data_IF_325229681325
#
_entry.id   IF_325229681325
#
_cell.length_a   1.000
_cell.length_b   1.000
_cell.length_c   1.000
_cell.angle_alpha   90.00
_cell.angle_beta   90.00
_cell.angle_gamma   90.00
#
_symmetry.space_group_name_H-M   'P 1'
#
loop_
_entity.id
_entity.type
_entity.pdbx_description
1 polymer ?
#
# COMPACT_ATOMS: atom_id res chain seq x y z
N UNK A 1 28.72 -1.75 -51.31
CA UNK A 1 28.07 -0.51 -50.59
C UNK A 1 26.97 -1.26 -49.63
N UNK A 2 27.68 -0.44 -48.12
CA UNK A 2 27.00 -0.85 -46.92
C UNK A 2 26.09 0.29 -46.59
N UNK A 3 25.04 0.42 -47.00
CA UNK A 3 24.06 1.48 -46.28
C UNK A 3 24.21 1.61 -44.87
N UNK A 4 24.62 2.58 -44.35
CA UNK A 4 24.20 2.91 -42.87
C UNK A 4 23.19 3.11 -42.90
N UNK A 5 22.36 2.85 -41.76
CA UNK A 5 21.25 3.81 -41.24
C UNK A 5 21.64 4.29 -40.08
N UNK A 6 21.37 5.67 -40.01
CA UNK A 6 21.57 6.72 -38.89
C UNK A 6 20.34 6.44 -37.89
N UNK A 7 19.97 5.98 -37.09
CA UNK A 7 18.82 5.96 -35.95
C UNK A 7 19.46 7.23 -35.53
N UNK A 8 18.63 8.43 -35.73
CA UNK A 8 18.86 9.61 -34.66
C UNK A 8 17.29 8.80 -33.49
N UNK A 9 18.19 8.47 -32.00
CA UNK A 9 17.49 8.95 -31.05
C UNK A 9 16.92 10.41 -30.73
N UNK A 10 16.26 10.71 -30.55
CA UNK A 10 15.71 11.87 -30.15
C UNK A 10 15.68 11.49 -28.35
N UNK A 11 16.42 11.99 -27.66
CA UNK A 11 16.21 12.09 -26.65
C UNK A 11 15.35 13.80 -26.24
N UNK A 12 14.34 13.37 -26.46
CA UNK A 12 13.36 14.09 -25.84
C UNK A 12 13.66 15.16 -24.22
N UNK A 13 14.33 15.96 -23.28
CA UNK A 13 14.18 16.32 -22.59
C UNK A 13 12.37 16.41 -22.30
N UNK A 14 12.07 15.99 -21.25
CA UNK A 14 10.59 15.81 -20.73
C UNK A 14 11.06 17.39 -19.60
N UNK A 15 10.81 18.09 -20.20
CA UNK A 15 10.58 19.11 -19.23
C UNK A 15 9.22 18.72 -18.57
N UNK A 16 9.34 18.70 -16.61
CA UNK A 16 8.58 18.46 -16.04
C UNK A 16 8.01 19.10 -15.95
N UNK A 17 6.53 19.96 -17.07
CA UNK A 17 5.78 20.69 -16.29
C UNK A 17 4.66 20.19 -15.64
N UNK A 18 4.30 21.41 -14.56
CA UNK A 18 3.56 20.71 -13.32
C UNK A 18 1.81 20.83 -14.31
N UNK A 19 2.28 19.23 -13.82
CA UNK A 19 0.78 18.52 -14.74
C UNK A 19 -0.49 19.16 -13.71
N UNK A 20 -1.39 19.67 -14.46
CA UNK A 20 -2.17 20.35 -13.74
C UNK A 20 -3.78 18.76 -13.80
N UNK A 21 -3.43 18.72 -12.07
CA UNK A 21 -4.86 17.78 -12.19
C UNK A 21 -5.95 17.60 -12.90
N UNK A 22 -5.88 16.55 -13.37
CA UNK A 22 -7.10 16.75 -14.68
C UNK A 22 -7.76 15.84 -14.14
N UNK A 23 -8.09 14.87 -12.90
CA UNK A 23 -9.04 14.05 -12.72
C UNK A 23 -10.40 14.36 -11.41
N UNK A 24 -11.02 13.71 -11.60
CA UNK A 24 -12.02 13.44 -10.66
C UNK A 24 -12.45 14.25 -9.08
N UNK A 25 -12.57 15.31 -8.41
CA UNK A 25 -12.72 15.43 -6.99
C UNK A 25 -14.07 14.83 -6.46
N UNK A 26 -14.01 13.99 -5.99
CA UNK A 26 -14.85 13.18 -5.28
C UNK A 26 -15.80 13.56 -3.55
N UNK A 27 -16.78 13.79 -3.67
CA UNK A 27 -17.13 13.70 -2.35
C UNK A 27 -17.73 12.30 -1.89
N UNK A 28 -17.16 11.48 -0.96
CA UNK A 28 -18.01 10.48 -0.95
C UNK A 28 -18.69 10.71 -0.15
N UNK A 29 -20.18 9.13 0.19
CA UNK A 29 -20.57 9.20 1.54
C UNK A 29 -19.65 8.36 2.25
N UNK A 30 -19.65 8.75 3.60
CA UNK A 30 -18.60 8.69 4.64
C UNK A 30 -19.38 7.78 5.82
N UNK A 31 -19.39 6.89 6.41
CA UNK A 31 -19.86 6.42 7.25
C UNK A 31 -18.43 6.04 8.36
N UNK A 32 -18.66 5.74 9.66
CA UNK A 32 -17.92 5.16 10.24
C UNK A 32 -18.27 3.57 10.96
N UNK A 33 -17.23 2.72 10.60
CA UNK A 33 -17.30 1.47 11.09
C UNK A 33 -16.39 1.33 12.21
N UNK A 34 -17.03 1.31 13.51
CA UNK A 34 -16.22 1.46 14.70
C UNK A 34 -16.09 0.43 14.99
N UNK A 35 -15.11 0.28 14.87
CA UNK A 35 -14.16 -2.01 15.69
C UNK A 35 -13.30 -1.04 16.92
N UNK A 36 -13.58 -2.10 17.91
CA UNK A 36 -12.89 -1.71 19.19
C UNK A 36 -11.80 -3.38 19.69
N UNK A 37 -11.24 -2.89 20.35
CA UNK A 37 -10.34 -3.58 20.67
C UNK A 37 -8.82 -3.87 20.02
N UNK A 38 -7.81 -4.20 20.37
CA UNK A 38 -6.38 -4.47 19.94
C UNK A 38 -5.41 -4.43 21.01
N UNK A 39 -4.20 -4.68 20.87
CA UNK A 39 -2.96 -4.44 22.15
C UNK A 39 -2.90 -3.20 22.55
N UNK A 40 -3.65 -2.36 22.47
CA UNK A 40 -2.98 -0.94 22.04
C UNK A 40 -1.57 -0.24 21.41
N UNK A 41 -1.29 -0.98 19.98
CA UNK A 41 -0.69 -0.39 19.46
C UNK A 41 -0.96 -0.10 18.09
N UNK A 42 -0.44 0.84 17.16
CA UNK A 42 -0.57 1.46 16.63
C UNK A 42 -1.24 0.61 15.03
N UNK A 43 -2.49 0.53 14.83
CA UNK A 43 -3.06 0.07 13.48
C UNK A 43 -2.45 0.55 12.53
N UNK A 44 -2.15 -0.68 11.12
CA UNK A 44 -1.43 -0.61 9.80
C UNK A 44 -2.14 -0.80 8.98
N UNK A 45 -1.71 -1.98 8.31
CA UNK A 45 -2.50 -2.53 7.45
C UNK A 45 -3.67 -3.10 7.45
N UNK A 46 -4.49 -3.54 6.47
CA UNK A 46 -5.45 -3.68 6.72
C UNK A 46 -6.06 -4.18 5.24
N UNK A 47 -6.62 -5.95 5.18
CA UNK A 47 -7.29 -6.85 4.21
C UNK A 47 -8.66 -7.14 4.58
N UNK A 48 -9.25 -7.12 3.30
CA UNK A 48 -10.63 -8.24 3.70
C UNK A 48 -10.81 -9.40 2.74
N UNK A 49 -11.78 -10.45 3.25
CA UNK A 49 -11.57 -11.56 2.86
C UNK A 49 -12.89 -12.36 3.41
N UNK A 50 -14.01 -12.55 2.16
CA UNK A 50 -15.27 -12.49 2.60
C UNK A 50 -15.60 -11.71 3.48
N UNK A 51 -16.24 -12.37 4.23
CA UNK A 51 -16.56 -11.37 5.74
C UNK A 51 -15.51 -11.12 6.48
N UNK A 52 -14.53 -11.79 7.08
CA UNK A 52 -13.07 -10.85 7.73
C UNK A 52 -12.75 -9.95 7.28
N UNK A 53 -12.50 -9.02 8.04
CA UNK A 53 -11.31 -7.66 8.02
C UNK A 53 -10.91 -8.77 9.17
N UNK A 54 -9.20 -7.89 8.66
CA UNK A 54 -7.76 -8.17 9.12
C UNK A 54 -7.57 -7.09 9.40
N UNK A 55 -7.13 -6.45 10.60
CA UNK A 55 -6.57 -5.35 10.73
C UNK A 55 -5.02 -5.67 11.68
N UNK A 56 -4.31 -4.98 10.71
CA UNK A 56 -2.85 -5.17 11.37
C UNK A 56 -2.70 -4.03 12.20
N UNK A 57 -1.65 -4.45 13.48
CA UNK A 57 -0.99 -3.69 14.20
C UNK A 57 0.74 -3.00 14.31
N UNK A 58 1.15 -2.47 14.69
CA UNK A 58 2.28 -2.38 14.20
C UNK A 58 3.40 -3.83 15.13
N UNK A 59 4.16 -4.34 14.75
CA UNK A 59 4.70 -5.82 14.98
C UNK A 59 4.23 -6.66 14.42
N UNK A 60 3.11 -6.79 13.50
CA UNK A 60 2.38 -7.78 12.79
C UNK A 60 1.37 -8.59 13.92
N UNK A 61 0.79 -7.74 15.18
CA UNK A 61 -0.33 -8.70 15.45
C UNK A 61 -1.61 -8.39 14.16
N UNK A 62 -2.34 -9.50 14.31
CA UNK A 62 -3.63 -9.03 13.82
C UNK A 62 -4.74 -9.26 14.38
N UNK A 63 -5.62 -8.43 14.14
CA UNK A 63 -6.95 -8.63 15.13
C UNK A 63 -8.43 -8.96 13.82
N UNK A 64 -8.40 -9.68 14.17
CA UNK A 64 -9.99 -10.24 13.24
C UNK A 64 -11.29 -9.74 13.46
N UNK A 65 -11.96 -9.25 12.74
CA UNK A 65 -13.39 -8.92 12.91
C UNK A 65 -14.25 -9.73 11.68
N UNK A 66 -15.59 -9.92 12.02
CA UNK A 66 -16.72 -10.10 11.23
C UNK A 66 -17.50 -8.92 10.95
N UNK A 67 -16.94 -8.53 9.26
CA UNK A 67 -18.19 -7.44 8.60
C UNK A 67 -19.55 -7.37 8.85
N UNK A 68 -19.64 -8.27 9.04
CA UNK A 68 -21.49 -8.92 9.59
C UNK A 68 -21.72 -8.44 10.62
N UNK A 69 -21.59 -8.43 11.53
CA UNK A 69 -21.51 -8.80 12.74
C UNK A 69 -21.13 -6.58 13.80
N UNK A 70 -21.27 -5.76 12.73
CA UNK A 70 -20.53 -4.72 12.72
C UNK A 70 -20.05 -4.49 14.68
N UNK A 71 -19.28 -5.49 14.90
CA UNK A 71 -18.74 -5.94 16.35
C UNK A 71 -17.28 -4.67 16.32
N UNK A 72 -17.73 -4.53 17.14
CA UNK A 72 -16.46 -3.38 17.99
C UNK A 72 -15.25 -4.20 18.84
N UNK A 73 -15.85 -5.51 18.55
CA UNK A 73 -14.54 -6.70 19.20
C UNK A 73 -14.01 -7.74 18.25
N UNK A 74 -12.63 -7.83 17.88
CA UNK A 74 -11.92 -8.65 17.45
C UNK A 74 -12.53 -10.00 17.87
N UNK A 75 -13.24 -11.25 16.61
CA UNK A 75 -13.45 -12.15 17.24
C UNK A 75 -12.67 -13.11 16.58
N UNK A 76 -11.39 -12.91 17.11
CA UNK A 76 -10.24 -13.68 16.78
C UNK A 76 -8.47 -12.79 17.06
N UNK A 77 -7.64 -13.25 17.22
CA UNK A 77 -6.90 -12.64 16.97
C UNK A 77 -5.22 -13.39 16.81
N UNK A 78 -4.22 -12.97 16.14
CA UNK A 78 -3.24 -14.10 15.93
C UNK A 78 -1.89 -12.91 15.36
N UNK A 79 -0.65 -13.82 16.14
CA UNK A 79 0.70 -12.81 15.26
C UNK A 79 0.63 -13.47 14.18
N UNK A 80 1.00 -12.79 12.62
CA UNK A 80 1.87 -13.00 11.70
C UNK A 80 2.99 -13.81 12.35
N UNK A 81 3.62 -14.79 11.28
CA UNK A 81 4.83 -15.80 11.60
C UNK A 81 6.20 -14.79 11.15
N UNK A 82 5.87 -13.36 10.34
CA UNK A 82 7.10 -12.43 10.23
C UNK A 82 6.73 -11.41 11.23
N UNK A 83 6.18 -11.51 12.36
CA UNK A 83 5.89 -10.53 13.43
C UNK A 83 7.15 -10.51 14.36
N UNK A 84 7.22 -9.30 14.44
CA UNK A 84 8.80 -8.67 15.54
C UNK A 84 8.80 -7.32 15.33
N UNK A 85 9.79 -6.51 15.76
CA UNK A 85 10.25 -5.29 16.27
C UNK A 85 10.41 -4.37 15.02
N UNK A 86 10.93 -5.04 13.61
CA UNK A 86 11.01 -4.67 12.76
C UNK A 86 10.22 -4.53 11.64
N UNK A 87 8.72 -4.84 11.80
CA UNK A 87 7.54 -5.40 11.09
C UNK A 87 7.08 -4.52 11.37
N UNK A 88 6.69 -3.40 10.37
CA UNK A 88 5.73 -2.55 10.78
C UNK A 88 4.34 -2.44 10.48
N UNK A 89 4.39 -3.48 9.23
CA UNK A 89 3.11 -4.38 8.82
C UNK A 89 2.13 -3.27 8.21
N UNK A 90 2.56 -1.96 7.18
CA UNK A 90 2.22 -1.20 7.02
C UNK A 90 0.95 -1.28 6.04
N UNK A 91 1.22 -2.04 5.34
CA UNK A 91 0.10 -2.34 3.96
C UNK A 91 -0.06 -3.93 4.30
N UNK A 92 -1.57 -4.72 4.20
CA UNK A 92 -1.48 -5.88 3.93
C UNK A 92 -3.14 -5.86 2.77
N UNK A 93 -2.15 -6.69 1.80
CA UNK A 93 -3.50 -7.79 0.43
C UNK A 93 -3.07 -8.91 0.39
N UNK A 94 -4.57 -9.44 -0.33
CA UNK A 94 -4.54 -10.78 -0.37
C UNK A 94 -4.05 -11.00 -2.12
N UNK A 95 -3.50 -11.97 -2.18
CA UNK A 95 -2.61 -12.20 -3.83
C UNK A 95 -3.87 -12.67 -4.51
N UNK A 96 -3.72 -13.61 -5.38
CA UNK A 96 -3.93 -14.77 -6.16
C UNK A 96 -4.00 -16.17 -6.24
N UNK A 97 -2.93 -16.35 -5.29
CA UNK A 97 -2.75 -17.67 -5.43
C UNK A 97 -2.75 -18.45 -3.46
N UNK A 98 -3.34 -19.72 -3.26
CA UNK A 98 -3.52 -20.28 -2.16
C UNK A 98 -2.55 -20.97 -1.96
N UNK A 99 -1.80 -21.28 -0.93
CA UNK A 99 -1.18 -22.15 -0.03
C UNK A 99 -2.18 -23.73 -0.46
N UNK A 100 -1.13 -24.94 -0.13
CA UNK A 100 -2.01 -26.37 0.18
C UNK A 100 -2.73 -25.94 1.57
N UNK A 101 -3.77 -26.28 1.85
CA UNK A 101 -4.36 -26.48 3.03
C UNK A 101 -4.59 -24.91 3.84
N UNK A 102 -4.55 -23.21 3.29
CA UNK A 102 -4.59 -22.57 4.05
C UNK A 102 -6.51 -22.13 3.47
N UNK A 103 -6.90 -21.20 4.62
CA UNK A 103 -8.22 -21.23 4.23
C UNK A 103 -8.32 -19.51 3.52
N UNK A 104 -7.25 -18.93 3.49
CA UNK A 104 -7.41 -17.12 2.35
C UNK A 104 -6.17 -17.42 1.28
N UNK A 105 -6.40 -16.83 0.36
CA UNK A 105 -5.47 -16.38 -0.89
C UNK A 105 -3.70 -16.23 0.36
N UNK A 106 -3.10 -16.09 -0.20
CA UNK A 106 -1.46 -15.85 0.59
C UNK A 106 -1.88 -14.22 0.46
N UNK A 107 -1.70 -13.69 1.77
CA UNK A 107 -1.18 -12.38 1.86
C UNK A 107 0.07 -11.83 2.18
N UNK A 108 -0.13 -10.47 1.44
CA UNK A 108 1.25 -9.88 1.14
C UNK A 108 1.36 -8.93 2.16
N UNK A 109 2.71 -8.49 2.80
CA UNK A 109 2.89 -7.71 4.01
C UNK A 109 4.04 -6.76 3.66
N UNK A 110 3.76 -5.46 3.33
CA UNK A 110 4.72 -4.59 3.33
C UNK A 110 5.63 -4.14 4.80
N UNK A 111 6.62 -4.20 4.98
CA UNK A 111 7.36 -3.98 6.61
C UNK A 111 7.44 -2.31 6.51
N UNK A 112 7.28 -1.12 5.93
CA UNK A 112 6.86 -0.01 5.93
C UNK A 112 7.57 0.83 7.36
N UNK A 113 9.20 0.33 7.77
CA UNK A 113 9.63 0.55 8.36
C UNK A 113 11.26 1.06 7.62
N UNK A 114 11.28 2.51 8.00
CA UNK A 114 12.44 3.04 7.16
C UNK A 114 13.53 2.48 8.06
N UNK A 115 14.84 2.33 7.54
CA UNK A 115 16.22 1.74 7.84
C UNK A 115 16.29 0.83 8.41
N UNK A 116 15.57 -0.15 8.55
CA UNK A 116 15.53 -1.62 8.89
C UNK A 116 16.25 -2.45 7.92
N UNK A 117 17.24 -3.78 8.13
CA UNK A 117 17.97 -4.17 7.18
C UNK A 117 16.39 -5.31 6.64
N UNK A 118 15.43 -4.51 6.53
CA UNK A 118 14.03 -5.20 6.19
C UNK A 118 13.21 -4.33 5.36
N UNK A 119 13.65 -2.77 5.17
CA UNK A 119 13.25 -2.11 4.27
C UNK A 119 12.63 -2.39 3.17
N UNK A 120 13.54 -3.03 2.60
CA UNK A 120 12.57 -3.86 0.84
C UNK A 120 12.12 -4.95 0.73
N UNK A 121 11.58 -5.23 1.91
CA UNK A 121 10.92 -6.87 1.89
C UNK A 121 9.53 -6.53 1.73
N UNK A 122 8.98 -7.43 1.77
CA UNK A 122 7.42 -7.97 1.01
C UNK A 122 7.40 -9.22 2.16
N UNK A 123 6.69 -9.56 2.99
CA UNK A 123 6.50 -10.83 3.60
C UNK A 123 5.24 -11.48 2.95
N UNK A 124 5.10 -12.49 2.38
CA UNK A 124 4.06 -13.37 2.03
C UNK A 124 3.42 -14.45 3.03
N UNK A 125 2.79 -14.33 3.21
CA UNK A 125 2.17 -15.13 4.55
C UNK A 125 0.56 -16.10 4.32
N UNK A 126 0.95 -17.46 4.35
CA UNK A 126 -0.29 -18.15 4.74
C UNK A 126 -1.41 -18.21 5.25
N UNK A 127 -2.20 -17.81 5.24
CA UNK A 127 -3.57 -17.92 6.46
C UNK A 127 -4.20 -19.26 6.83
N UNK A 128 -4.36 -20.08 7.80
CA UNK A 128 -5.20 -21.22 7.71
C UNK A 128 -6.31 -20.56 8.65
N UNK A 129 -7.64 -20.89 9.03
CA UNK A 129 -8.41 -20.83 9.95
C UNK A 129 -9.19 -22.46 10.67
N UNK A 130 -8.90 -22.70 11.31
CA UNK A 130 -9.44 -23.30 12.18
C UNK A 130 -10.61 -23.47 12.80
N UNK A 131 -12.33 -23.31 12.91
CA UNK A 131 -13.53 -22.67 13.71
C UNK A 131 -13.05 -21.08 14.12
N UNK A 132 -12.85 -21.06 14.64
CA UNK A 132 -12.02 -18.94 15.36
C UNK A 132 -10.61 -19.01 15.57
N UNK A 133 -10.20 -20.02 15.17
CA UNK A 133 -8.40 -19.85 15.57
C UNK A 133 -8.01 -19.67 14.17
N UNK A 134 -7.04 -18.37 14.26
CA UNK A 134 -6.23 -18.43 12.99
C UNK A 134 -5.02 -18.10 13.45
N UNK A 135 -4.08 -18.89 12.00
CA UNK A 135 -2.64 -18.94 12.32
C UNK A 135 -2.21 -18.56 10.73
N UNK A 136 -0.79 -18.18 11.17
CA UNK A 136 0.24 -17.54 10.01
C UNK A 136 1.31 -18.72 9.78
N UNK A 137 1.73 -18.74 8.64
CA UNK A 137 3.08 -18.86 8.03
C UNK A 137 3.80 -18.55 7.43
N UNK A 138 5.11 -17.87 7.24
CA UNK A 138 5.84 -17.34 6.37
C UNK A 138 5.85 -18.19 5.18
N UNK A 139 5.68 -18.14 4.02
CA UNK A 139 6.01 -19.09 3.12
C UNK A 139 6.71 -18.51 1.86
N UNK A 140 6.99 -17.43 2.36
CA UNK A 140 7.94 -16.90 0.71
C UNK A 140 8.26 -15.26 1.95
N UNK A 141 9.66 -14.80 1.32
CA UNK A 141 9.83 -13.85 1.34
C UNK A 141 10.62 -12.88 -0.03
N UNK A 142 9.78 -11.77 -0.39
CA UNK A 142 10.24 -10.89 -1.55
C UNK A 142 10.91 -9.89 -1.30
N UNK A 143 12.12 -9.60 -2.20
CA UNK A 143 13.13 -8.24 -1.63
C UNK A 143 13.09 -7.80 -2.91
N UNK A 144 13.33 -6.52 -2.84
CA UNK A 144 13.33 -5.53 -4.03
C UNK A 144 15.10 -5.18 -3.51
N UNK A 145 15.76 -5.51 -5.23
CA UNK A 145 17.38 -4.83 -5.40
C UNK A 145 17.19 -3.67 -5.93
N UNK A 146 17.26 -2.77 -5.31
CA UNK A 146 17.06 -1.15 -6.39
C UNK A 146 18.43 -0.71 -7.01
N UNK A 147 19.52 -1.63 -7.09
CA UNK A 147 20.79 -1.78 -7.54
C UNK A 147 20.72 -1.76 -9.23
N UNK A 148 21.46 -0.67 -9.94
CA UNK A 148 21.32 -1.32 -11.21
C UNK A 148 20.10 -0.33 -12.23
N UNK A 149 19.10 -0.11 -11.00
CA UNK A 149 17.71 0.31 -11.64
C UNK A 149 18.40 2.38 -12.45
N UNK A 150 19.23 3.16 -11.69
CA UNK A 150 19.57 4.29 -12.42
C UNK A 150 20.71 3.60 -13.33
N UNK A 151 21.31 2.76 -13.57
CA UNK A 151 22.06 2.62 -14.99
C UNK A 151 21.48 2.27 -16.11
N UNK A 152 20.15 1.63 -15.75
CA UNK A 152 19.47 1.01 -16.74
C UNK A 152 18.43 2.19 -17.38
N UNK A 153 18.57 3.39 -16.51
CA UNK A 153 17.99 4.56 -17.28
C UNK A 153 16.13 4.83 -16.37
N UNK A 154 16.21 3.95 -15.28
CA UNK A 154 14.71 3.82 -14.22
C UNK A 154 15.62 4.90 -13.04
N UNK A 155 14.29 5.69 -12.75
CA UNK A 155 14.13 6.39 -11.71
C UNK A 155 13.94 5.38 -10.36
N UNK A 156 15.36 5.40 -9.42
CA UNK A 156 15.29 4.81 -8.46
C UNK A 156 14.12 5.67 -7.21
N UNK A 157 13.30 4.25 -6.81
CA UNK A 157 12.37 4.76 -5.71
C UNK A 157 12.67 4.92 -4.30
N UNK A 158 12.41 5.14 -3.10
CA UNK A 158 12.37 5.47 -2.11
C UNK A 158 12.37 3.91 -1.08
N UNK A 159 13.00 3.80 -0.02
CA UNK A 159 13.00 2.76 0.97
C UNK A 159 11.52 2.55 1.65
N UNK A 160 11.03 1.42 1.98
CA UNK A 160 9.88 1.29 2.83
C UNK A 160 8.86 1.32 1.67
N UNK A 161 8.62 0.83 0.67
CA UNK A 161 7.88 0.90 -0.19
C UNK A 161 6.34 0.25 -0.07
N UNK A 162 5.10 0.59 -0.67
CA UNK A 162 4.65 -0.45 -0.64
C UNK A 162 4.46 -1.69 -1.78
N UNK A 163 3.93 -2.80 -1.25
CA UNK A 163 3.27 -4.13 -2.12
C UNK A 163 2.53 -4.15 -2.21
N UNK A 164 1.92 -4.26 -3.99
CA UNK A 164 0.35 -4.08 -4.34
C UNK A 164 0.09 -4.86 -4.94
N UNK A 165 -1.27 -5.41 -4.89
CA UNK A 165 -1.45 -6.82 -5.86
C UNK A 165 -2.60 -6.42 -6.52
N UNK A 166 -1.99 -6.20 -7.81
CA UNK A 166 -3.31 -6.38 -9.30
C UNK A 166 -3.68 -7.89 -9.63
N UNK A 167 -4.66 -8.13 -8.43
CA UNK A 167 -5.54 -9.24 -8.93
C UNK A 167 -5.74 -9.91 -10.55
N UNK A 168 -6.11 -8.63 -11.00
CA UNK A 168 -7.00 -8.24 -12.27
C UNK A 168 -5.87 -8.86 -13.53
N UNK A 169 -4.88 -7.82 -13.01
CA UNK A 169 -3.83 -8.14 -13.77
C UNK A 169 -2.73 -8.96 -14.09
N UNK A 170 -2.76 -9.61 -12.78
CA UNK A 170 -1.90 -10.62 -12.11
C UNK A 170 -0.28 -10.09 -12.06
N UNK A 171 -0.34 -9.27 -11.46
CA UNK A 171 0.75 -8.18 -11.45
C UNK A 171 1.48 -7.74 -9.69
N UNK A 172 2.30 -7.57 -9.73
CA UNK A 172 3.19 -6.96 -8.23
C UNK A 172 3.23 -5.87 -8.60
N UNK A 173 2.79 -4.85 -8.28
CA UNK A 173 2.77 -2.97 -8.00
C UNK A 173 4.22 -3.32 -6.90
N UNK A 174 5.53 -2.40 -6.89
CA UNK A 174 5.87 -1.73 -5.81
C UNK A 174 5.59 -0.40 -6.13
N UNK A 175 5.48 0.63 -4.98
CA UNK A 175 4.90 1.83 -5.04
C UNK A 175 5.81 2.34 -3.67
N UNK A 176 6.23 3.51 -4.12
CA UNK A 176 6.67 4.44 -3.05
C UNK A 176 7.29 5.93 -3.74
N UNK A 177 7.70 6.87 -3.16
CA UNK A 177 8.12 8.75 -3.44
C UNK A 177 9.75 7.96 -4.16
N UNK A 178 10.01 8.34 -5.14
CA UNK A 178 11.37 9.32 -5.54
C UNK A 178 12.50 9.24 -4.70
N UNK A 179 11.85 10.59 -3.91
CA UNK A 179 12.52 10.85 -2.72
C UNK A 179 12.06 10.51 -0.96
N UNK A 180 12.36 10.56 0.03
CA UNK A 180 11.88 10.82 1.24
C UNK A 180 11.16 12.05 1.23
N UNK A 181 10.34 12.02 2.00
CA UNK A 181 9.47 13.34 2.23
C UNK A 181 9.47 13.00 4.00
N UNK A 182 9.93 14.55 4.54
CA UNK A 182 9.86 14.39 5.85
C UNK A 182 9.28 15.47 5.95
N UNK A 183 8.14 16.00 7.92
CA UNK A 183 8.27 17.43 7.84
C UNK A 183 9.68 18.34 8.06
N UNK A 184 10.32 18.06 8.04
CA UNK A 184 12.05 18.54 8.06
C UNK A 184 12.60 18.92 7.01
N UNK A 185 12.51 18.13 5.63
CA UNK A 185 13.07 18.46 4.67
C UNK A 185 11.82 18.95 3.80
N UNK A 186 12.02 19.85 3.58
CA UNK A 186 11.29 21.29 2.58
C UNK A 186 11.33 20.59 0.74
N UNK A 187 10.84 19.06 1.06
CA UNK A 187 11.50 19.23 -0.67
C UNK A 187 10.65 19.67 -1.56
N UNK A 188 10.78 20.68 -2.30
CA UNK A 188 9.73 21.10 -2.75
C UNK A 188 9.01 19.85 -3.89
N UNK A 189 7.65 20.37 -4.10
CA UNK A 189 7.09 18.72 -4.42
C UNK A 189 7.48 18.72 -5.96
N UNK A 190 7.85 19.87 -6.77
CA UNK A 190 8.85 19.84 -8.28
C UNK A 190 9.86 18.90 -7.93
N UNK A 191 10.09 18.54 -7.04
CA UNK A 191 11.59 17.91 -7.03
C UNK A 191 11.15 16.47 -6.99
N UNK A 192 9.76 16.32 -6.58
CA UNK A 192 9.83 14.75 -6.31
C UNK A 192 8.65 14.32 -7.11
N UNK A 193 8.64 12.78 -6.96
CA UNK A 193 7.70 12.25 -7.59
C UNK A 193 7.36 11.38 -7.34
N UNK A 194 5.54 10.42 -7.36
CA UNK A 194 5.33 8.40 -7.07
C UNK A 194 5.99 7.93 -7.91
N UNK A 195 6.18 6.70 -8.02
CA UNK A 195 7.28 5.69 -8.67
C UNK A 195 6.39 4.28 -8.51
N UNK A 196 5.84 4.01 -9.97
CA UNK A 196 5.42 2.50 -9.26
C UNK A 196 6.19 1.23 -9.88
N UNK A 197 6.55 0.56 -10.21
CA UNK A 197 6.99 -0.50 -10.36
C UNK A 197 6.08 -1.78 -10.63
N UNK A 198 6.07 -2.40 -11.69
CA UNK A 198 5.20 -3.67 -12.01
C UNK A 198 6.58 -4.81 -12.37
N UNK A 199 5.93 -6.18 -11.63
CA UNK A 199 6.70 -7.17 -11.85
C UNK A 199 5.18 -8.30 -11.98
N UNK A 200 6.40 -9.16 -12.10
CA UNK A 200 4.92 -10.62 -12.35
C UNK A 200 5.22 -10.83 -10.57
N UNK A 201 4.09 -11.65 -10.27
CA UNK A 201 3.83 -12.05 -8.77
C UNK A 201 5.16 -13.25 -8.67
N UNK A 202 5.92 -13.36 -8.12
CA UNK A 202 6.43 -14.63 -7.79
C UNK A 202 5.03 -15.63 -6.95
N UNK A 203 5.84 -16.85 -7.29
CA UNK A 203 5.29 -17.94 -7.10
C UNK A 203 6.15 -18.73 -6.02
N UNK A 204 5.42 -19.65 -5.14
CA UNK A 204 5.57 -20.62 -4.20
C UNK A 204 6.36 -21.29 -4.66
N UNK A 205 7.02 -21.70 -5.79
CA UNK A 205 7.33 -22.87 -6.70
C UNK A 205 8.74 -21.88 -7.00
N UNK A 206 9.00 -20.88 -6.71
CA UNK A 206 10.05 -19.96 -7.05
C UNK A 206 11.03 -19.68 -5.55
N UNK A 207 10.59 -20.80 -4.90
CA UNK A 207 11.43 -20.91 -3.42
C UNK A 207 10.77 -19.87 -2.28
N UNK A 208 11.52 -20.12 -0.65
CA UNK A 208 11.31 -19.47 -0.03
C UNK A 208 11.92 -17.89 0.08
N UNK A 209 12.37 -17.72 -0.58
CA UNK A 209 13.21 -16.20 -0.57
C UNK A 209 13.32 -16.05 -2.45
N UNK A 210 12.99 -14.69 -2.76
CA UNK A 210 13.26 -13.92 -4.12
C UNK A 210 13.32 -12.43 -4.06
N UNK A 211 14.24 -12.42 -4.65
CA UNK A 211 14.87 -11.25 -5.51
C UNK A 211 14.47 -10.39 -6.32
N UNK A 212 13.64 -9.72 -6.61
CA UNK A 212 13.48 -9.19 -7.93
C UNK A 212 14.75 -8.05 -7.72
N UNK A 213 14.65 -7.86 -9.15
CA UNK A 213 16.14 -6.65 -9.57
C UNK A 213 15.05 -5.91 -10.62
N UNK A 214 16.33 -5.17 -11.63
CA UNK A 214 15.96 -4.76 -12.61
C UNK A 214 15.31 -4.84 -13.71
N UNK A 215 16.14 -6.65 -13.78
CA UNK A 215 16.06 -7.51 -14.99
C UNK A 215 14.47 -8.58 -14.79
N UNK A 216 13.76 -7.90 -13.91
CA UNK A 216 12.37 -8.16 -13.25
C UNK A 216 11.16 -7.86 -13.88
N UNK A 217 12.03 -6.04 -14.34
CA UNK A 217 11.02 -4.99 -14.15
C UNK A 217 10.20 -5.28 -15.41
N UNK A 218 9.20 -5.11 -15.54
CA UNK A 218 8.03 -5.26 -16.49
C UNK A 218 7.50 -3.66 -17.12
N UNK A 219 7.15 -2.58 -16.04
CA UNK A 219 7.27 -1.32 -16.72
C UNK A 219 7.29 -0.66 -15.31
N UNK A 220 8.10 0.53 -15.42
CA UNK A 220 8.21 1.40 -14.62
C UNK A 220 6.80 2.75 -14.87
N UNK A 221 6.31 3.31 -14.11
CA UNK A 221 5.42 4.44 -14.07
C UNK A 221 5.40 5.64 -13.05
N UNK A 222 5.58 6.80 -13.88
CA UNK A 222 5.94 8.13 -12.92
C UNK A 222 4.93 8.41 -12.72
N UNK A 223 4.32 8.87 -11.51
CA UNK A 223 3.58 9.90 -11.11
C UNK A 223 3.46 11.73 -10.89
N UNK A 224 3.04 12.57 -10.73
CA UNK A 224 3.19 13.71 -10.12
C UNK A 224 2.95 13.45 -8.48
N UNK A 225 3.60 14.33 -7.80
CA UNK A 225 3.55 14.56 -6.74
C UNK A 225 3.11 15.19 -6.21
N UNK A 226 2.03 15.33 -5.19
CA UNK A 226 0.88 15.77 -4.26
C UNK A 226 1.03 16.18 -3.03
N UNK A 227 1.56 15.24 -2.79
CA UNK A 227 1.11 14.81 -1.25
C UNK A 227 1.65 14.50 -0.26
N UNK A 228 2.63 14.79 0.91
CA UNK A 228 3.63 13.91 1.71
C UNK A 228 2.76 12.89 2.93
N UNK A 229 3.51 12.37 3.13
CA UNK A 229 3.40 11.24 4.07
C UNK A 229 1.78 10.48 3.94
N UNK A 230 2.75 10.12 3.16
CA UNK A 230 2.29 8.38 2.26
C UNK A 230 2.21 7.93 3.32
N UNK A 231 0.73 6.63 3.39
CA UNK A 231 0.93 5.55 4.45
C UNK A 231 0.53 4.64 3.30
N UNK A 232 -0.54 3.51 3.39
CA UNK A 232 -0.57 2.82 2.21
C UNK A 232 -1.69 2.51 1.23
N UNK A 233 -2.21 1.62 0.83
CA UNK A 233 -3.31 1.19 -0.18
C UNK A 233 -3.48 0.14 -1.21
N UNK A 234 -4.38 0.37 -1.88
CA UNK A 234 -4.69 -1.02 -2.57
C UNK A 234 -4.85 -0.99 -4.19
N UNK A 235 -4.42 -2.13 -4.96
CA UNK A 235 -4.70 -2.22 -6.31
C UNK A 235 -6.05 -2.31 -6.81
N UNK A 236 -6.99 -1.65 -7.50
CA UNK A 236 -8.27 -1.71 -7.93
C UNK A 236 -8.58 -1.26 -9.12
N UNK A 237 -8.97 -2.12 -10.33
CA UNK A 237 -9.27 -1.59 -11.79
C UNK A 237 -8.06 -1.17 -12.41
N UNK A 238 -7.10 -1.45 -12.23
CA UNK A 238 -5.66 -1.13 -12.92
C UNK A 238 -4.94 0.51 -12.10
N UNK A 239 -5.47 0.31 -11.10
CA UNK A 239 -5.71 1.92 -10.42
C UNK A 239 -4.90 1.42 -8.73
N UNK A 240 -3.97 2.66 -8.36
CA UNK A 240 -3.40 2.38 -7.61
C UNK A 240 -4.20 3.22 -6.33
N UNK A 241 -5.44 3.08 -5.49
CA UNK A 241 -5.64 3.61 -3.80
C UNK A 241 -4.94 3.78 -3.41
N UNK A 242 -4.93 5.20 -3.04
CA UNK A 242 -3.44 5.52 -1.79
C UNK A 242 -3.67 6.50 -0.72
N UNK A 243 -3.93 5.90 0.04
CA UNK A 243 -3.86 7.21 1.33
C UNK A 243 -2.83 7.67 1.91
N UNK A 244 -3.04 9.12 2.04
CA UNK A 244 -2.05 10.16 2.99
C UNK A 244 -3.02 10.83 4.03
N UNK A 245 -1.76 10.87 5.07
CA UNK A 245 -1.50 11.97 6.20
C UNK A 245 -2.34 11.53 7.39
N UNK A 246 -2.46 12.72 8.51
CA UNK A 246 -2.65 12.49 9.98
C UNK A 246 -3.89 12.59 10.14
N UNK A 247 -5.26 13.59 9.16
CA UNK A 247 -6.20 14.37 9.78
C UNK A 247 -5.49 15.26 10.09
N UNK A 248 -6.37 16.03 11.49
CA UNK A 248 -6.54 17.00 12.57
C UNK A 248 -5.24 17.06 13.43
N UNK A 249 -4.73 16.29 13.58
CA UNK A 249 -3.03 16.34 13.89
C UNK A 249 -2.30 17.91 13.18
N UNK A 250 -2.33 17.66 11.63
CA UNK A 250 -1.29 18.35 11.41
C UNK A 250 -2.14 18.33 9.84
N UNK A 251 -3.37 19.28 9.89
CA UNK A 251 -4.39 19.32 8.96
C UNK A 251 -3.85 20.40 7.35
N UNK A 252 -3.14 20.80 8.13
CA UNK A 252 -2.70 22.19 7.24
C UNK A 252 -1.34 21.55 6.27
N UNK A 253 -0.53 20.75 6.86
CA UNK A 253 0.76 20.13 6.16
C UNK A 253 0.15 18.54 5.95
N UNK A 254 -0.34 17.82 6.42
CA UNK A 254 -0.80 16.45 6.33
C UNK A 254 -2.44 16.07 6.63
N UNK A 255 -3.19 16.42 6.06
CA UNK A 255 -4.40 16.60 5.83
C UNK A 255 -4.57 15.06 5.30
N UNK A 256 -6.31 14.35 5.71
CA UNK A 256 -6.36 13.07 5.46
C UNK A 256 -6.71 13.17 3.70
N UNK A 257 -6.40 12.27 2.80
CA UNK A 257 -6.53 12.38 1.43
C UNK A 257 -6.53 10.84 1.22
N UNK A 258 -7.47 10.58 -0.23
CA UNK A 258 -6.88 9.46 -0.78
C UNK A 258 -6.65 10.12 -2.33
N UNK A 259 -5.95 9.54 -2.63
CA UNK A 259 -5.32 10.07 -4.73
C UNK A 259 -5.39 8.48 -5.18
N UNK A 260 -6.35 8.26 -6.18
CA UNK A 260 -6.09 7.33 -6.96
C UNK A 260 -5.17 7.87 -8.61
N UNK A 261 -4.58 6.75 -8.64
CA UNK A 261 -3.49 7.28 -9.45
C UNK A 261 -3.99 5.62 -10.94
N UNK A 262 -3.53 6.25 -12.23
CA UNK A 262 -3.85 5.62 -13.22
C UNK A 262 -2.58 4.77 -13.71
N UNK A 263 -2.35 3.47 -13.49
CA UNK A 263 -0.96 3.03 -13.72
C UNK A 263 -1.04 2.86 -14.84
N UNK A 264 -1.96 2.99 -16.39
CA UNK A 264 -1.59 2.96 -17.70
C UNK A 264 -1.59 4.52 -18.27
N UNK A 265 -2.01 5.81 -17.68
CA UNK A 265 -1.81 7.12 -18.18
C UNK A 265 -0.40 7.96 -17.22
N UNK A 266 -0.29 7.11 -16.06
CA UNK A 266 0.55 7.79 -15.31
C UNK A 266 -0.05 9.29 -14.65
N UNK A 267 -1.25 9.09 -14.56
CA UNK A 267 -1.71 9.77 -13.77
C UNK A 267 -2.43 10.11 -12.59
N UNK A 268 -2.70 10.87 -12.08
CA UNK A 268 -4.08 11.31 -10.75
C UNK A 268 -5.44 11.64 -11.76
N UNK A 269 -6.21 10.45 -11.18
CA UNK A 269 -7.55 10.34 -12.03
C UNK A 269 -8.49 10.85 -11.08
N UNK A 270 -8.50 10.74 -9.74
CA UNK A 270 -9.16 10.94 -9.04
C UNK A 270 -8.94 11.38 -7.59
N UNK A 271 -9.45 11.80 -6.76
CA UNK A 271 -8.92 13.19 -5.54
C UNK A 271 -10.27 12.99 -4.47
N UNK A 272 -9.99 12.24 -3.26
CA UNK A 272 -10.74 12.38 -2.31
C UNK A 272 -10.19 13.06 -1.22
N UNK A 273 -10.30 14.76 -0.95
CA UNK A 273 -10.06 15.42 0.39
C UNK A 273 -11.13 14.96 1.51
N UNK A 274 -10.37 14.33 2.62
CA UNK A 274 -11.14 13.44 3.60
C UNK A 274 -10.66 14.02 4.57
N UNK A 275 -10.07 15.92 5.21
CA UNK A 275 -9.74 15.83 6.15
C UNK A 275 -11.17 16.19 7.39
N UNK A 276 -12.39 16.54 6.82
CA UNK A 276 -13.51 16.92 7.64
C UNK A 276 -13.79 15.64 8.24
N UNK A 277 -13.61 14.42 7.01
CA UNK A 277 -14.90 13.17 7.22
C UNK A 277 -13.95 12.66 7.99
N UNK A 278 -12.46 12.30 7.77
CA UNK A 278 -11.43 11.24 8.60
C UNK A 278 -10.51 12.03 9.40
N UNK A 279 -11.10 12.06 10.66
CA UNK A 279 -9.84 13.41 11.58
C UNK A 279 -8.71 12.68 12.04
N UNK A 280 -8.39 11.43 11.67
CA UNK A 280 -7.63 10.48 12.12
C UNK A 280 -6.41 10.17 11.16
N UNK A 281 -5.32 9.78 11.67
CA UNK A 281 -4.35 9.47 10.43
C UNK A 281 -4.65 7.53 10.45
N UNK A 282 -4.61 7.90 8.84
CA UNK A 282 -5.03 7.21 7.48
C UNK A 282 -3.69 5.99 7.64
N UNK A 283 -4.37 4.55 7.55
CA UNK A 283 -3.07 3.88 7.91
C UNK A 283 -2.89 2.77 6.24
N UNK A 284 -4.20 2.70 5.97
CA UNK A 284 -4.58 1.43 4.77
C UNK A 284 -5.71 1.38 3.98
N UNK A 285 -6.42 1.35 2.95
CA UNK A 285 -7.31 0.68 2.77
C UNK A 285 -7.30 -0.26 1.25
N UNK A 286 -8.82 -1.17 1.83
CA UNK A 286 -9.12 -1.89 0.85
C UNK A 286 -10.58 -1.94 0.08
N UNK A 287 -10.25 -2.10 -1.22
CA UNK A 287 -11.59 -2.04 -1.59
C UNK A 287 -12.29 -3.24 -2.05
N UNK A 288 -13.87 -3.36 -1.47
CA UNK A 288 -14.85 -4.41 -1.94
C UNK A 288 -16.39 -4.09 -1.95
N UNK A 289 -16.99 -4.68 -2.72
CA UNK A 289 -18.26 -4.48 -2.79
C UNK A 289 -18.95 -3.17 -3.33
N UNK A 290 -17.53 -2.34 -3.62
CA UNK A 290 -18.04 -1.19 -4.58
C UNK A 290 -17.81 0.18 -3.18
N UNK A 291 -16.80 -0.42 -2.51
CA UNK A 291 -16.61 0.49 -1.09
C UNK A 291 -15.47 0.81 -0.77
N UNK A 292 -14.72 1.42 -0.34
CA UNK A 292 -13.61 1.92 0.35
C UNK A 292 -13.45 1.93 1.69
N UNK A 293 -12.83 0.73 2.33
CA UNK A 293 -12.58 0.54 3.56
C UNK A 293 -11.46 1.16 3.90
N UNK A 294 -11.48 2.04 5.21
CA UNK A 294 -10.56 3.18 5.42
C UNK A 294 -9.29 2.54 6.86
N UNK A 295 -8.54 1.96 7.20
CA UNK A 295 -8.02 1.87 8.21
C UNK A 295 -7.72 3.00 8.78
N UNK A 296 -7.39 3.16 10.58
CA UNK A 296 -7.21 4.54 11.13
C UNK A 296 -6.39 4.38 12.41
N UNK A 297 -5.51 4.75 12.33
CA UNK A 297 -4.73 5.13 14.05
C UNK A 297 -5.37 6.45 14.60
N UNK A 298 -6.35 6.13 15.51
CA UNK A 298 -6.77 7.29 16.12
C UNK A 298 -6.10 8.06 17.42
N UNK A 299 -5.02 7.51 17.75
CA UNK A 299 -4.18 8.30 18.62
C UNK A 299 -3.07 9.22 18.58
N UNK A 300 -3.31 9.73 18.62
CA UNK A 300 -1.58 10.72 18.47
C UNK A 300 -0.57 10.55 19.06
N UNK A 301 -0.87 9.56 20.52
CA UNK A 301 0.13 8.97 20.59
C UNK A 301 0.11 7.61 20.99
N UNK A 302 1.69 6.74 19.96
CA UNK A 302 1.45 5.60 19.48
C UNK A 302 1.37 4.41 20.39
N UNK A 303 0.12 3.61 20.56
CA UNK A 303 -0.48 2.27 20.92
C UNK A 303 -1.57 2.89 21.78
N UNK A 304 -2.40 3.84 21.50
CA UNK A 304 -3.12 4.37 22.65
C UNK A 304 -4.62 4.78 21.74
N UNK A 305 -5.34 3.72 21.33
CA UNK A 305 -6.85 4.17 20.97
C UNK A 305 -7.12 2.76 20.11
N UNK A 306 -8.66 2.69 20.15
CA UNK A 306 -9.21 1.87 19.22
C UNK A 306 -9.48 2.22 17.48
N UNK A 307 -8.91 1.32 17.39
CA UNK A 307 -8.76 1.82 15.63
C UNK A 307 -10.60 1.67 15.57
N UNK A 308 -10.60 2.91 14.30
CA UNK A 308 -11.72 3.23 13.24
C UNK A 308 -11.74 3.13 11.89
N UNK A 309 -12.58 1.92 11.66
CA UNK A 309 -12.78 1.80 10.12
C UNK A 309 -13.90 2.85 9.29
N UNK A 310 -13.37 3.37 8.57
CA UNK A 310 -14.21 4.15 8.12
C UNK A 310 -14.64 3.49 6.38
N UNK A 311 -16.28 3.82 6.13
CA UNK A 311 -16.54 2.91 4.36
C UNK A 311 -17.07 4.16 3.99
N UNK A 312 -15.85 4.52 2.97
CA UNK A 312 -16.35 5.44 1.72
C UNK A 312 -17.48 5.09 0.70
N UNK A 313 -18.27 5.61 0.18
CA UNK A 313 -18.90 5.29 -1.40
C UNK A 313 -17.79 5.13 -2.33
N UNK A 314 -17.72 4.38 -3.66
CA UNK A 314 -16.61 4.74 -4.93
C UNK A 314 -17.54 5.72 -5.44
N UNK A 315 -16.92 6.46 -6.89
CA UNK A 315 -17.86 7.34 -7.92
C UNK A 315 -18.77 6.05 -8.66
N UNK A 316 -19.70 6.10 -8.88
CA UNK A 316 -20.07 5.51 -9.59
C UNK A 316 -19.95 5.58 -11.32
#
# INVERSE_FOLDING_TARGET
>A
MRKIVFVLLLAGSVTAAAQSFGGMQIDPECSEFLVKGGRGRAQQGMEMSGRFIFSLEDGGHVNVYDSRLMYREPIAGFELASSGPDNHANNAEFGIEKARGASFPLMYISNGKYGSDIEWTCFVESITRVANMFRSELVQTITLDISGFAEKGYEPIFGCPSWLIDRERKALWVFSAHQRTTPKVTLKAEDNFYIAYRFRIPTLDEGYKVTLTVDDLQQQVIFPFETWFTQAGCMYDGKIYYCFGVGKIDPENRPSRIRVYDTDSGTICAKYDLNEDIPYEMEDLVIKDGWIFVNTNTSPRRGQGDPIIYKLSMPR
#
